data_IF_925146055662
#
_entry.id   IF_925146055662
#
_cell.length_a   1.000
_cell.length_b   1.000
_cell.length_c   1.000
_cell.angle_alpha   90.00
_cell.angle_beta   90.00
_cell.angle_gamma   90.00
#
_symmetry.space_group_name_H-M   'P 1'
#
loop_
_entity.id
_entity.type
_entity.pdbx_description
1 polymer ?
#
# COMPACT_ATOMS: atom_id res chain seq x y z
N UNK A 1 -19.51 20.36 18.68
CA UNK A 1 -18.58 20.62 19.34
C UNK A 1 -18.59 22.00 18.91
N UNK A 2 -19.20 22.46 19.68
CA UNK A 2 -19.41 24.10 19.26
C UNK A 2 -18.03 24.94 18.87
N UNK A 3 -17.52 25.50 17.96
CA UNK A 3 -17.01 26.24 17.86
C UNK A 3 -17.13 27.62 18.38
N UNK A 4 -16.08 27.87 19.49
CA UNK A 4 -16.70 29.35 20.34
C UNK A 4 -15.37 30.50 19.49
N UNK A 5 -15.61 30.75 18.22
CA UNK A 5 -14.29 31.41 17.76
C UNK A 5 -14.86 31.20 16.44
N UNK A 6 -14.55 32.59 15.58
CA UNK A 6 -14.63 33.03 13.96
C UNK A 6 -13.90 32.45 13.29
N UNK A 7 -13.59 31.07 12.84
CA UNK A 7 -12.18 30.85 12.60
C UNK A 7 -12.18 30.48 10.85
N UNK A 8 -11.39 31.61 9.80
CA UNK A 8 -11.01 31.49 8.50
C UNK A 8 -10.83 30.12 7.75
N UNK A 9 -11.49 29.51 6.62
CA UNK A 9 -11.29 28.03 6.64
C UNK A 9 -10.01 27.64 5.72
N UNK A 10 -9.77 27.07 4.99
CA UNK A 10 -8.51 27.05 4.03
C UNK A 10 -9.05 27.71 2.96
N UNK A 11 -10.09 27.68 2.70
CA UNK A 11 -10.87 28.05 0.93
C UNK A 11 -10.31 29.85 1.30
N UNK A 12 -10.85 30.25 2.15
CA UNK A 12 -10.68 31.66 2.72
C UNK A 12 -9.39 32.03 2.31
N UNK A 13 -8.47 31.51 3.92
CA UNK A 13 -6.91 31.99 3.48
C UNK A 13 -6.30 31.83 2.21
N UNK A 14 -6.74 30.66 0.71
CA UNK A 14 -5.91 30.49 -0.09
C UNK A 14 -6.11 31.81 -0.91
N UNK A 15 -4.73 32.60 -1.07
CA UNK A 15 -4.89 33.80 -2.17
C UNK A 15 -4.21 33.48 -3.70
N UNK A 16 -4.24 33.98 -4.54
CA UNK A 16 -4.03 33.63 -6.00
C UNK A 16 -3.11 32.77 -6.46
N UNK A 17 -1.80 33.10 -5.17
CA UNK A 17 -0.75 32.65 -5.70
C UNK A 17 -0.76 30.99 -4.59
N UNK A 18 -1.53 30.61 -4.03
CA UNK A 18 -1.66 29.47 -3.13
C UNK A 18 -2.70 28.34 -3.67
N UNK A 19 -1.95 27.04 -3.09
CA UNK A 19 -2.66 25.83 -3.48
C UNK A 19 -3.59 25.67 -2.31
N UNK A 20 -4.62 24.98 -2.20
CA UNK A 20 -5.46 23.90 -1.48
C UNK A 20 -4.80 22.94 -2.09
N UNK A 21 -4.69 21.68 -0.89
CA UNK A 21 -4.34 20.33 -1.12
C UNK A 21 -5.36 19.77 -0.77
N UNK A 22 -6.32 18.83 -1.34
CA UNK A 22 -7.37 18.29 -1.21
C UNK A 22 -6.39 16.47 -1.27
N UNK A 23 -6.38 15.87 -0.35
CA UNK A 23 -5.68 14.40 -0.19
C UNK A 23 -7.22 13.77 0.05
N UNK A 24 -7.37 12.43 -0.71
CA UNK A 24 -8.31 11.52 -0.99
C UNK A 24 -9.51 12.02 -0.84
N UNK A 25 -9.27 12.72 -2.14
CA UNK A 25 -10.54 13.30 -3.06
C UNK A 25 -12.14 11.71 -3.13
N UNK A 26 -11.39 10.97 -3.52
CA UNK A 26 -12.43 9.59 -3.62
C UNK A 26 -13.32 9.45 -2.64
N UNK A 27 -13.15 10.09 -1.64
CA UNK A 27 -13.18 9.66 0.06
C UNK A 27 -14.47 10.96 0.36
N UNK A 28 -14.89 11.85 -0.66
CA UNK A 28 -16.10 12.97 -0.40
C UNK A 28 -17.46 11.99 -0.67
N UNK A 29 -18.01 12.90 0.78
CA UNK A 29 -19.08 12.25 0.97
C UNK A 29 -20.45 12.95 -0.36
N UNK A 30 -20.92 12.55 -1.28
CA UNK A 30 -21.87 13.25 -2.32
C UNK A 30 -22.22 14.68 -1.99
N UNK A 31 -22.83 15.26 -0.61
CA UNK A 31 -23.16 16.74 -0.38
C UNK A 31 -22.16 17.20 -0.85
N UNK A 32 -20.83 16.57 0.06
CA UNK A 32 -19.63 17.72 -0.37
C UNK A 32 -18.69 18.00 -1.36
N UNK A 33 -19.04 16.77 -2.45
CA UNK A 33 -19.09 16.60 -3.85
C UNK A 33 -19.70 17.85 -4.65
N UNK A 34 -20.61 18.19 -4.40
CA UNK A 34 -21.50 19.12 -5.18
C UNK A 34 -21.27 20.39 -4.67
N UNK A 35 -20.87 20.94 -3.37
CA UNK A 35 -20.22 21.70 -2.84
C UNK A 35 -18.97 22.69 -3.15
N UNK A 36 -17.94 21.14 -3.57
CA UNK A 36 -16.82 21.26 -4.25
C UNK A 36 -16.95 22.16 -5.53
N UNK A 37 -17.87 21.11 -6.26
CA UNK A 37 -17.88 21.31 -7.52
C UNK A 37 -18.68 22.53 -7.72
N UNK A 38 -19.44 23.34 -6.74
CA UNK A 38 -19.67 24.85 -7.34
C UNK A 38 -18.72 25.96 -6.62
N UNK A 39 -17.73 25.56 -5.87
CA UNK A 39 -16.14 26.32 -5.59
C UNK A 39 -15.59 26.19 -7.35
N UNK A 40 -15.18 25.11 -7.70
CA UNK A 40 -14.87 24.75 -8.67
C UNK A 40 -15.44 25.83 -10.02
N UNK A 41 -16.53 25.81 -10.12
CA UNK A 41 -17.39 26.10 -11.24
C UNK A 41 -17.60 27.83 -10.84
N UNK A 42 -18.00 28.20 -9.86
CA UNK A 42 -18.34 29.83 -9.52
C UNK A 42 -17.04 30.60 -8.81
N UNK A 43 -16.20 30.06 -8.31
CA UNK A 43 -15.38 30.07 -7.69
C UNK A 43 -15.76 31.24 -6.40
N UNK A 44 -16.81 30.79 -5.79
CA UNK A 44 -17.64 31.40 -4.29
C UNK A 44 -17.52 30.27 -3.93
N UNK A 45 -17.62 30.48 -2.08
CA UNK A 45 -18.04 29.15 -0.90
C UNK A 45 -18.92 30.70 -0.20
N UNK A 46 -19.43 29.72 0.95
CA UNK A 46 -19.99 30.47 1.97
C UNK A 46 -19.36 29.34 3.15
N UNK A 47 -19.06 29.95 4.42
CA UNK A 47 -18.68 29.39 5.35
C UNK A 47 -20.44 28.48 6.11
N UNK A 48 -20.17 27.51 6.60
CA UNK A 48 -20.98 26.59 7.31
C UNK A 48 -21.38 27.43 8.35
N UNK A 49 -23.24 27.84 8.05
CA UNK A 49 -23.64 28.83 9.21
C UNK A 49 -24.05 30.32 8.73
N UNK A 50 -22.92 30.43 7.78
CA UNK A 50 -23.09 32.05 6.91
C UNK A 50 -23.86 31.96 5.43
N UNK A 51 -24.36 32.87 5.35
CA UNK A 51 -25.49 32.85 3.68
C UNK A 51 -23.82 34.06 3.17
N UNK A 52 -23.07 34.67 3.51
CA UNK A 52 -21.89 36.07 2.94
C UNK A 52 -21.74 34.96 1.65
N UNK A 53 -21.64 35.37 0.57
CA UNK A 53 -20.88 34.61 -0.78
C UNK A 53 -19.26 35.46 -0.40
N UNK A 54 -18.08 34.16 -0.28
CA UNK A 54 -17.08 34.84 -0.41
C UNK A 54 -15.94 34.26 -1.85
N UNK A 55 -15.06 34.71 -2.48
CA UNK A 55 -14.58 34.35 -3.34
C UNK A 55 -13.31 33.40 -2.85
N UNK A 56 -13.37 32.83 -3.95
CA UNK A 56 -11.90 31.56 -4.30
C UNK A 56 -10.92 31.99 -5.48
N UNK A 57 -9.07 32.33 -5.07
CA UNK A 57 -8.72 32.55 -5.73
C UNK A 57 -7.42 31.91 -5.49
N UNK A 58 -7.62 30.49 -4.99
CA UNK A 58 -6.19 29.69 -5.09
C UNK A 58 -6.79 28.30 -6.39
N UNK A 59 -5.54 28.16 -6.36
CA UNK A 59 -5.50 26.91 -6.77
C UNK A 59 -5.85 25.31 -6.36
N UNK A 60 -7.08 24.59 -6.89
CA UNK A 60 -7.00 23.20 -6.11
C UNK A 60 -6.04 22.53 -6.69
N UNK A 61 -5.26 21.13 -6.04
CA UNK A 61 -4.74 20.34 -5.84
C UNK A 61 -5.44 18.71 -5.37
N UNK A 62 -5.66 17.72 -6.14
CA UNK A 62 -6.36 16.80 -5.50
C UNK A 62 -5.72 15.71 -5.20
N UNK A 63 -5.70 14.78 -4.73
CA UNK A 63 -4.82 13.49 -4.45
C UNK A 63 -5.74 12.29 -3.97
N UNK A 64 -5.72 11.07 -4.67
CA UNK A 64 -6.72 9.53 -4.00
C UNK A 64 -5.75 8.56 -4.41
N UNK A 65 -6.30 7.74 -3.96
CA UNK A 65 -5.92 6.20 -4.39
C UNK A 65 -6.57 5.31 -5.18
N UNK A 66 -8.22 5.76 -5.03
CA UNK A 66 -9.00 5.53 -5.73
C UNK A 66 -9.39 5.35 -7.09
N UNK A 67 -10.01 4.23 -8.08
CA UNK A 67 -10.23 4.30 -9.31
C UNK A 67 -11.57 5.40 -9.36
N UNK A 68 -11.45 6.29 -10.11
CA UNK A 68 -12.02 7.74 -10.04
C UNK A 68 -13.35 7.19 -10.76
N UNK A 69 -12.51 6.54 -12.14
CA UNK A 69 -13.29 6.21 -13.13
C UNK A 69 -14.38 4.61 -12.90
N UNK A 70 -14.16 4.14 -12.23
CA UNK A 70 -14.98 2.98 -11.88
C UNK A 70 -15.68 3.19 -10.51
N UNK A 71 -15.23 4.74 -9.55
CA UNK A 71 -16.48 5.18 -9.21
C UNK A 71 -17.21 6.02 -9.27
N UNK A 72 -17.51 5.99 -10.32
CA UNK A 72 -18.06 7.07 -11.32
C UNK A 72 -19.15 5.99 -11.93
N UNK A 73 -18.97 5.18 -12.42
CA UNK A 73 -19.85 4.03 -12.69
C UNK A 73 -20.45 3.20 -11.50
N UNK A 74 -20.01 3.45 -10.24
CA UNK A 74 -20.83 2.88 -9.14
C UNK A 74 -21.45 3.53 -8.25
N UNK A 75 -21.45 5.21 -9.34
CA UNK A 75 -22.86 6.27 -8.45
C UNK A 75 -22.03 6.77 -7.11
N UNK A 76 -20.70 6.26 -6.67
CA UNK A 76 -19.75 7.18 -6.07
C UNK A 76 -19.27 8.17 -5.95
N UNK A 77 -19.32 8.43 -7.12
CA UNK A 77 -18.40 9.98 -7.32
C UNK A 77 -18.92 10.81 -8.38
N UNK A 78 -19.47 11.88 -8.83
CA UNK A 78 -19.82 12.43 -9.67
C UNK A 78 -19.17 12.70 -10.87
N UNK A 79 -19.42 12.30 -12.25
CA UNK A 79 -18.98 12.80 -13.41
C UNK A 79 -18.56 13.77 -13.69
N UNK A 80 -19.37 15.28 -13.11
CA UNK A 80 -18.95 16.31 -13.39
C UNK A 80 -17.87 17.31 -12.98
N UNK A 81 -18.15 16.44 -11.66
CA UNK A 81 -16.53 16.86 -10.57
C UNK A 81 -15.24 16.72 -11.16
N UNK A 82 -15.43 15.25 -11.33
CA UNK A 82 -13.85 14.46 -12.21
C UNK A 82 -13.53 15.13 -13.01
N UNK A 83 -14.30 15.72 -14.11
CA UNK A 83 -14.20 16.58 -14.92
C UNK A 83 -13.71 17.84 -14.86
N UNK A 84 -14.24 18.70 -13.48
CA UNK A 84 -14.02 20.00 -13.24
C UNK A 84 -12.22 19.66 -12.79
N UNK A 85 -11.97 18.70 -11.59
CA UNK A 85 -10.60 18.52 -11.07
C UNK A 85 -9.59 18.23 -12.10
N UNK A 86 -9.73 16.90 -13.13
CA UNK A 86 -8.83 16.45 -13.65
C UNK A 86 -8.80 16.70 -15.06
N UNK A 87 -8.32 18.47 -14.67
CA UNK A 87 -8.17 19.13 -16.39
C UNK A 87 -6.56 18.30 -16.26
N UNK A 88 -5.70 18.30 -16.04
CA UNK A 88 -4.12 17.69 -15.57
C UNK A 88 -4.03 16.16 -14.57
N UNK A 89 -3.71 15.29 -14.81
CA UNK A 89 -3.59 14.41 -13.74
C UNK A 89 -2.47 13.82 -13.91
N UNK A 90 -1.16 13.44 -12.59
CA UNK A 90 0.01 13.25 -12.56
C UNK A 90 -0.12 11.52 -11.72
N UNK A 91 0.08 10.73 -12.51
CA UNK A 91 -0.11 9.44 -11.88
C UNK A 91 1.42 8.97 -11.42
N UNK A 92 1.11 8.76 -10.01
CA UNK A 92 2.66 8.27 -9.44
C UNK A 92 3.06 7.00 -9.43
N UNK A 93 4.09 6.40 -9.67
CA UNK A 93 4.34 4.99 -9.85
C UNK A 93 4.30 4.22 -8.61
N UNK A 94 4.20 3.17 -8.49
CA UNK A 94 4.44 2.05 -7.06
C UNK A 94 6.03 2.33 -7.10
N UNK A 95 6.17 1.71 -6.17
CA UNK A 95 7.88 1.72 -5.90
C UNK A 95 7.82 0.24 -6.33
N UNK A 96 6.96 -0.83 -6.45
CA UNK A 96 7.74 -1.81 -7.33
C UNK A 96 7.99 -1.32 -8.29
N UNK A 97 7.36 -0.75 -9.31
CA UNK A 97 7.57 -0.20 -10.58
C UNK A 97 9.02 0.99 -10.34
N UNK A 98 9.08 1.41 -9.47
CA UNK A 98 10.13 2.35 -9.93
C UNK A 98 11.66 1.66 -9.53
N UNK A 99 11.79 0.37 -8.33
CA UNK A 99 12.36 -0.28 -8.36
C UNK A 99 12.75 -1.14 -9.80
N UNK A 100 11.72 -1.36 -10.30
CA UNK A 100 12.03 -2.39 -11.60
C UNK A 100 12.79 -1.96 -12.89
N UNK A 101 12.42 -0.86 -12.57
CA UNK A 101 13.45 0.06 -13.70
C UNK A 101 14.91 0.49 -13.33
N UNK A 102 15.36 0.51 -12.12
CA UNK A 102 16.56 1.33 -11.59
C UNK A 102 17.00 0.23 -10.12
N UNK A 103 17.70 -0.58 -10.35
CA UNK A 103 18.62 -1.79 -9.25
C UNK A 103 19.27 -0.68 -8.09
N UNK A 104 19.25 0.05 -8.72
CA UNK A 104 20.14 1.28 -7.22
C UNK A 104 19.25 2.25 -6.68
N UNK A 105 17.96 2.58 -6.97
CA UNK A 105 16.96 2.96 -6.27
C UNK A 105 16.57 2.71 -4.97
N UNK A 106 16.49 1.23 -4.89
CA UNK A 106 16.17 1.13 -3.57
C UNK A 106 17.52 1.68 -2.56
N UNK A 107 19.09 1.47 -2.79
CA UNK A 107 19.70 2.22 -2.05
C UNK A 107 19.51 3.74 -1.68
N UNK A 108 19.41 4.32 -2.45
CA UNK A 108 19.17 5.54 -2.97
C UNK A 108 17.67 6.29 -2.18
N UNK A 109 16.84 5.38 -2.05
CA UNK A 109 14.90 5.47 -1.12
C UNK A 109 15.67 5.50 0.24
N UNK A 110 16.38 4.48 0.94
CA UNK A 110 16.79 4.20 1.87
C UNK A 110 17.38 5.15 2.27
N UNK A 111 18.79 5.78 1.93
CA UNK A 111 19.61 6.13 2.47
C UNK A 111 18.98 7.22 3.14
N UNK A 112 17.54 8.14 2.02
CA UNK A 112 16.50 9.35 1.89
C UNK A 112 15.79 8.96 3.02
N UNK A 113 15.60 8.07 3.60
CA UNK A 113 14.85 7.66 4.63
C UNK A 113 15.40 7.69 5.46
N UNK A 114 16.90 7.09 5.73
CA UNK A 114 17.73 6.56 7.46
C UNK A 114 18.42 8.33 7.39
N UNK A 115 18.36 9.17 6.81
CA UNK A 115 18.98 10.54 7.03
C UNK A 115 17.51 11.75 7.45
N UNK A 116 16.42 11.06 7.28
CA UNK A 116 15.25 11.25 8.27
C UNK A 116 15.62 11.11 9.66
N UNK A 117 15.37 9.76 9.90
CA UNK A 117 15.70 9.30 11.46
C UNK A 117 16.68 9.07 12.06
N UNK A 118 17.93 9.13 11.46
CA UNK A 118 18.96 9.36 12.66
C UNK A 118 20.05 10.16 11.66
N UNK A 119 21.11 11.06 12.21
CA UNK A 119 22.01 12.01 12.20
C UNK A 119 22.69 11.78 10.50
N UNK A 120 23.12 12.73 10.11
CA UNK A 120 23.48 12.55 8.63
C UNK A 120 25.10 11.85 8.80
N UNK A 121 25.58 12.12 9.88
CA UNK A 121 27.06 11.75 9.94
C UNK A 121 27.19 9.66 10.15
N UNK A 122 26.33 8.97 10.44
CA UNK A 122 25.51 7.53 10.81
C UNK A 122 25.01 7.40 9.80
N UNK A 123 24.50 8.54 8.73
CA UNK A 123 23.18 7.69 8.13
C UNK A 123 23.33 7.08 6.73
N UNK A 124 24.96 6.87 6.18
CA UNK A 124 25.19 6.37 4.70
C UNK A 124 25.44 5.16 5.75
N UNK A 125 25.96 4.20 6.52
CA UNK A 125 26.59 3.37 7.27
C UNK A 125 25.03 2.51 7.53
N UNK A 126 24.47 3.09 8.09
CA UNK A 126 23.06 2.32 8.65
C UNK A 126 22.25 2.23 7.82
N UNK A 127 22.46 3.03 6.35
CA UNK A 127 21.44 2.87 4.97
C UNK A 127 22.00 1.59 4.93
N UNK A 128 23.49 1.01 4.66
CA UNK A 128 24.01 0.30 4.18
C UNK A 128 23.56 -0.74 4.68
N UNK A 129 23.70 -1.31 6.40
CA UNK A 129 23.18 -1.98 6.81
C UNK A 129 21.43 -2.84 7.03
N UNK A 130 20.90 -1.68 6.49
CA UNK A 130 19.25 -1.83 5.89
C UNK A 130 19.17 -2.38 5.12
N UNK A 131 19.91 -1.91 3.68
CA UNK A 131 19.67 -2.24 2.45
C UNK A 131 20.50 -3.90 2.41
N UNK A 132 21.31 -4.22 2.98
CA UNK A 132 22.04 -5.50 2.62
C UNK A 132 20.65 -6.62 3.51
N UNK A 133 20.45 -6.05 4.75
CA UNK A 133 19.03 -6.91 5.46
C UNK A 133 18.35 -6.90 4.11
N UNK A 134 17.59 -5.91 3.52
CA UNK A 134 16.44 -5.95 2.80
C UNK A 134 16.64 -7.06 1.80
N UNK A 135 17.69 -6.71 0.98
CA UNK A 135 17.95 -7.82 -0.39
C UNK A 135 18.54 -8.63 0.43
N UNK A 136 18.72 -9.33 1.74
CA UNK A 136 18.80 -10.61 1.98
C UNK A 136 17.52 -11.47 2.51
N UNK A 137 16.62 -10.68 3.35
CA UNK A 137 14.94 -11.23 3.59
C UNK A 137 14.20 -11.11 3.00
N UNK A 138 14.27 -10.14 1.74
CA UNK A 138 12.86 -9.31 1.02
C UNK A 138 13.25 -9.23 -0.05
N UNK A 139 13.88 -10.34 -1.02
CA UNK A 139 14.07 -10.49 -2.33
C UNK A 139 12.92 -10.60 -3.01
N UNK A 140 12.97 -9.23 -4.37
CA UNK A 140 11.71 -9.28 -4.62
C UNK A 140 10.11 -9.21 -4.37
N UNK A 141 10.43 -8.27 -3.30
CA UNK A 141 9.29 -8.07 -2.24
C UNK A 141 8.41 -6.29 -2.75
N UNK A 142 7.39 -6.91 -3.03
CA UNK A 142 6.22 -5.88 -4.05
C UNK A 142 5.89 -4.46 -3.22
N UNK A 143 6.54 -4.50 -2.00
CA UNK A 143 6.12 -3.00 -1.09
C UNK A 143 4.79 -2.44 -1.35
N UNK A 144 3.99 -3.07 -1.06
CA UNK A 144 2.12 -2.89 -1.04
C UNK A 144 1.87 -1.77 -0.14
N UNK A 145 2.72 -1.54 0.55
CA UNK A 145 2.52 0.07 0.75
C UNK A 145 3.70 0.77 0.78
N UNK A 146 4.19 0.93 -0.72
CA UNK A 146 5.09 1.53 -1.21
C UNK A 146 6.27 1.91 0.11
N UNK A 147 6.36 3.82 0.06
CA UNK A 147 7.51 4.29 0.53
C UNK A 147 7.28 4.53 2.09
N UNK A 148 5.67 4.36 2.67
CA UNK A 148 5.49 4.08 3.83
C UNK A 148 5.43 3.11 4.36
N UNK A 149 5.91 1.53 3.64
CA UNK A 149 6.24 0.77 4.27
C UNK A 149 7.59 0.32 4.43
N UNK A 150 8.36 1.06 3.34
CA UNK A 150 9.98 1.03 3.51
C UNK A 150 10.51 1.63 4.01
N UNK A 151 9.75 3.03 4.75
CA UNK A 151 10.12 4.03 5.77
C UNK A 151 10.06 2.97 7.30
N UNK A 152 8.94 1.98 7.16
CA UNK A 152 8.21 1.44 8.70
C UNK A 152 9.81 0.49 8.44
N UNK A 153 9.70 -0.40 7.21
CA UNK A 153 10.58 -1.33 7.42
C UNK A 153 12.53 -1.20 7.56
N UNK A 154 12.86 0.04 7.51
CA UNK A 154 14.05 0.79 7.67
C UNK A 154 14.03 0.95 9.18
N UNK A 155 12.83 1.58 9.72
CA UNK A 155 13.20 1.94 11.34
C UNK A 155 13.27 0.38 12.05
N UNK A 156 11.97 -0.28 11.59
CA UNK A 156 12.32 -1.59 12.35
C UNK A 156 13.43 -2.49 12.19
N UNK A 157 14.30 -2.28 10.88
CA UNK A 157 15.82 -2.61 11.07
C UNK A 157 16.37 -2.27 11.87
N UNK A 158 16.27 -0.83 11.83
CA UNK A 158 17.33 0.23 13.24
C UNK A 158 17.18 -0.26 14.32
N UNK A 159 15.94 -0.36 14.74
CA UNK A 159 15.54 -0.52 16.17
C UNK A 159 15.35 -2.18 16.97
N UNK A 160 15.00 -2.98 16.08
CA UNK A 160 14.97 -4.76 16.36
C UNK A 160 15.69 -5.49 15.38
N UNK A 161 16.32 -4.93 14.51
CA UNK A 161 17.81 -5.43 13.84
C UNK A 161 16.52 -6.48 12.71
N UNK A 162 15.36 -6.37 12.72
CA UNK A 162 14.46 -7.03 11.63
C UNK A 162 13.35 -6.28 11.12
N UNK A 163 12.50 -6.76 10.03
CA UNK A 163 11.54 -6.51 9.69
C UNK A 163 10.17 -7.67 9.78
N UNK A 164 9.53 -7.47 10.09
CA UNK A 164 8.01 -8.20 10.02
C UNK A 164 6.90 -8.19 9.10
N UNK A 165 6.87 -7.71 7.72
CA UNK A 165 5.79 -7.44 6.88
C UNK A 165 4.24 -7.60 7.34
N UNK A 166 3.86 -6.40 7.68
CA UNK A 166 2.32 -6.50 8.20
C UNK A 166 1.36 -7.48 6.88
N UNK A 167 0.66 -8.03 7.65
CA UNK A 167 0.36 -9.38 7.08
C UNK A 167 -1.13 -9.03 6.03
N UNK A 168 -0.08 -8.14 4.88
CA UNK A 168 -1.53 -7.01 3.82
C UNK A 168 -0.30 -7.14 2.86
N UNK A 169 0.78 -7.28 2.18
CA UNK A 169 2.04 -7.39 1.52
C UNK A 169 1.54 -9.46 0.70
N UNK A 170 0.50 -9.20 -0.02
CA UNK A 170 0.17 -10.22 -0.66
C UNK A 170 -0.28 -11.71 -0.38
N UNK A 171 -0.56 -12.21 0.48
CA UNK A 171 -1.53 -13.17 1.02
C UNK A 171 -1.95 -13.93 -0.28
N UNK A 172 -2.67 -13.45 -1.28
CA UNK A 172 -2.67 -13.97 -2.11
C UNK A 172 -1.57 -15.28 -2.93
N UNK A 173 -0.99 -15.30 -2.29
CA UNK A 173 0.08 -15.63 -3.21
C UNK A 173 0.88 -16.86 -2.28
N UNK A 174 1.11 -17.49 -1.57
CA UNK A 174 1.74 -18.40 -1.25
C UNK A 174 1.80 -19.57 -1.97
N UNK A 175 0.07 -19.73 -2.55
CA UNK A 175 -0.10 -20.65 -3.31
C UNK A 175 0.25 -20.48 -4.59
N UNK A 176 0.08 -19.29 -5.25
CA UNK A 176 1.04 -18.95 -6.17
C UNK A 176 2.61 -18.71 -6.43
N UNK A 177 2.69 -18.61 -5.56
CA UNK A 177 4.38 -18.07 -5.58
C UNK A 177 5.17 -19.51 -5.46
N UNK A 178 4.27 -20.60 -4.55
CA UNK A 178 4.79 -22.06 -5.07
C UNK A 178 4.32 -22.68 -6.55
N UNK A 179 3.06 -22.38 -7.08
CA UNK A 179 3.15 -22.55 -8.30
C UNK A 179 3.86 -22.04 -9.09
N UNK A 180 4.21 -20.31 -9.12
CA UNK A 180 5.25 -20.01 -9.66
C UNK A 180 6.66 -20.60 -9.37
N UNK A 181 7.28 -20.94 -8.68
CA UNK A 181 8.44 -21.48 -8.24
C UNK A 181 8.51 -23.10 -8.91
N UNK A 182 6.97 -23.91 -8.77
CA UNK A 182 7.45 -25.26 -9.55
C UNK A 182 7.53 -24.74 -11.07
N UNK A 183 6.98 -24.33 -11.70
CA UNK A 183 7.27 -23.78 -12.94
C UNK A 183 8.42 -23.39 -13.52
N UNK A 184 9.14 -22.25 -12.54
CA UNK A 184 10.72 -22.09 -12.66
C UNK A 184 11.29 -23.32 -12.34
N UNK A 185 10.93 -24.19 -12.18
CA UNK A 185 12.04 -25.18 -11.57
C UNK A 185 12.81 -25.36 -10.62
N UNK A 186 13.01 -24.17 -9.52
CA UNK A 186 13.86 -23.43 -8.41
C UNK A 186 13.56 -24.66 -7.41
N UNK A 187 12.90 -25.45 -7.18
CA UNK A 187 12.54 -26.12 -5.85
C UNK A 187 12.98 -27.76 -6.06
N UNK A 188 13.98 -27.66 -4.83
CA UNK A 188 14.00 -29.34 -5.18
C UNK A 188 12.80 -30.34 -4.55
N UNK A 189 13.04 -31.85 -4.82
CA UNK A 189 11.95 -32.72 -4.60
C UNK A 189 11.72 -32.91 -3.23
N UNK A 190 12.07 -32.30 -2.19
CA UNK A 190 12.02 -32.82 -0.61
C UNK A 190 10.97 -31.57 -0.68
N UNK A 191 11.23 -30.72 -0.81
CA UNK A 191 10.56 -29.16 -0.29
C UNK A 191 8.99 -29.00 -1.39
N UNK A 192 9.25 -29.56 -3.07
CA UNK A 192 8.00 -29.62 -3.55
C UNK A 192 7.04 -29.72 -2.21
N UNK A 193 7.38 -31.79 -1.82
CA UNK A 193 6.44 -32.73 -1.42
C UNK A 193 5.96 -31.82 -0.66
N UNK A 194 7.08 -31.43 0.91
CA UNK A 194 7.04 -30.79 1.69
C UNK A 194 5.22 -30.18 1.87
N UNK A 195 6.07 -28.83 0.98
CA UNK A 195 4.66 -27.86 0.76
C UNK A 195 3.12 -28.23 -0.03
N UNK A 196 3.29 -29.54 -0.95
CA UNK A 196 2.55 -29.86 -1.36
C UNK A 196 2.02 -30.45 -0.40
N UNK A 197 2.30 -31.23 0.56
CA UNK A 197 1.71 -31.92 1.49
C UNK A 197 0.94 -30.65 2.54
N UNK A 198 1.42 -30.05 2.49
CA UNK A 198 1.20 -28.79 3.39
C UNK A 198 -0.11 -28.19 2.97
N UNK A 199 -0.22 -27.94 1.70
CA UNK A 199 -1.24 -27.07 1.03
C UNK A 199 -2.26 -28.32 0.97
N UNK A 200 -2.48 -29.49 0.79
CA UNK A 200 -3.36 -30.57 0.62
C UNK A 200 -3.68 -30.49 2.33
N UNK A 201 -3.10 -30.96 3.48
CA UNK A 201 -3.69 -30.50 4.87
C UNK A 201 -4.62 -29.09 5.15
N UNK A 202 -3.03 -28.26 4.56
CA UNK A 202 -4.76 -26.86 4.47
C UNK A 202 -6.24 -27.14 4.32
N UNK A 203 -6.14 -27.67 3.29
CA UNK A 203 -7.49 -28.10 2.63
C UNK A 203 -8.49 -29.30 3.43
N UNK A 204 -7.96 -30.30 3.83
CA UNK A 204 -8.93 -31.29 4.60
C UNK A 204 -8.66 -31.33 5.94
N UNK A 205 -7.75 -30.18 6.30
CA UNK A 205 -7.60 -30.48 7.74
C UNK A 205 -7.55 -31.52 8.96
N UNK A 206 -7.41 -32.73 8.05
CA UNK A 206 -7.29 -33.85 8.30
C UNK A 206 -5.96 -34.77 8.15
N UNK A 207 -5.09 -35.67 8.58
CA UNK A 207 -4.29 -36.04 8.44
C UNK A 207 -4.40 -37.37 7.60
N UNK A 208 -5.83 -38.11 7.91
CA UNK A 208 -5.70 -39.64 6.79
C UNK A 208 -7.01 -38.97 5.88
N UNK A 209 -7.45 -37.90 5.44
CA UNK A 209 -7.76 -37.22 4.76
C UNK A 209 -7.03 -37.03 3.55
N UNK A 210 -5.78 -36.08 4.44
CA UNK A 210 -5.05 -35.44 3.16
C UNK A 210 -4.73 -37.15 3.07
N UNK A 211 -3.72 -38.08 3.44
CA UNK A 211 -3.06 -38.98 3.19
C UNK A 211 -3.93 -39.96 2.29
N UNK A 212 -4.94 -40.17 2.22
CA UNK A 212 -5.82 -40.63 1.27
C UNK A 212 -5.88 -39.84 -0.14
N UNK A 213 -6.22 -38.82 -0.19
CA UNK A 213 -5.98 -37.68 -1.04
C UNK A 213 -4.45 -38.19 -2.02
N UNK A 214 -3.37 -37.97 -0.79
CA UNK A 214 -2.15 -37.99 -1.61
C UNK A 214 -1.78 -39.29 -1.79
N UNK A 215 -2.54 -40.15 -1.88
CA UNK A 215 -1.94 -42.00 -2.04
C UNK A 215 -1.16 -42.48 -1.15
N UNK A 216 -0.82 -41.84 0.23
CA UNK A 216 -0.02 -42.14 0.87
C UNK A 216 -0.38 -42.96 2.54
N UNK A 217 0.41 -43.14 3.52
CA UNK A 217 0.26 -42.92 5.20
C UNK A 217 0.17 -41.53 5.29
N UNK A 218 -0.24 -41.63 6.72
CA UNK A 218 -0.48 -40.29 7.27
C UNK A 218 0.57 -39.92 7.85
N UNK A 219 1.52 -41.12 8.31
CA UNK A 219 2.59 -40.56 9.74
C UNK A 219 3.62 -39.95 8.50
N UNK A 220 3.19 -40.01 7.19
CA UNK A 220 4.54 -39.87 6.43
C UNK A 220 4.11 -38.48 6.02
N UNK A 221 2.83 -38.19 5.85
CA UNK A 221 2.23 -36.71 5.82
C UNK A 221 2.41 -35.87 6.32
N UNK A 222 2.37 -36.65 8.04
CA UNK A 222 2.91 -35.47 9.07
C UNK A 222 4.40 -35.24 9.31
N UNK A 223 5.27 -35.86 8.86
CA UNK A 223 6.71 -36.15 9.08
C UNK A 223 7.20 -35.58 8.01
N UNK A 224 6.94 -35.64 6.61
CA UNK A 224 7.10 -34.90 5.57
C UNK A 224 6.86 -33.30 5.57
N UNK A 225 5.56 -33.13 5.91
CA UNK A 225 4.91 -31.94 5.38
C UNK A 225 5.55 -30.63 5.90
N UNK A 226 5.69 -29.51 5.43
CA UNK A 226 6.49 -28.43 5.52
C UNK A 226 5.40 -27.96 6.60
N UNK A 227 6.05 -27.36 7.77
CA UNK A 227 5.60 -26.73 9.12
C UNK A 227 5.62 -25.25 8.68
N UNK A 228 6.32 -24.89 8.32
CA UNK A 228 6.58 -23.15 7.99
C UNK A 228 5.82 -22.48 6.84
N UNK A 229 5.60 -23.14 5.81
CA UNK A 229 4.18 -23.18 4.62
C UNK A 229 3.05 -23.34 5.36
N UNK A 230 2.67 -24.27 5.70
CA UNK A 230 1.67 -24.74 6.63
C UNK A 230 0.95 -23.46 7.56
N UNK A 231 1.97 -22.64 8.28
CA UNK A 231 1.72 -21.45 9.23
C UNK A 231 1.25 -20.72 8.14
N UNK A 232 2.16 -20.46 6.94
CA UNK A 232 1.76 -19.26 5.50
C UNK A 232 0.71 -19.43 5.30
N UNK A 233 0.09 -20.99 5.18
CA UNK A 233 -1.25 -20.94 4.74
C UNK A 233 -2.63 -20.74 5.30
N UNK A 234 -2.18 -20.60 6.82
CA UNK A 234 -3.34 -20.04 7.76
C UNK A 234 -3.32 -18.83 7.89
N UNK A 235 -2.58 -18.15 7.57
CA UNK A 235 -2.50 -16.78 7.76
C UNK A 235 -2.74 -16.41 6.99
N UNK A 236 -3.34 -17.06 5.60
CA UNK A 236 -4.00 -16.53 4.64
C UNK A 236 -5.12 -16.81 4.57
#
# INVERSE_FOLDING_TARGET
TGATSDRAGYLETAQHSQSVFLDEIGELPAEVQVKLLRVLQNRRFQRVGDNQSREFYGKIISATHRDLGAAIEQGHFRADLYYRLCSDIIRTPSLATQLADNTDELHHLITLVTAKIVNTDIANEVAKEAHDWIRQHLPNYTWAGNMRELEQCVRSILIHGAYYPARGGNIKDCKQQFANEIMAGNLDHDTVIGRYYALVYSQTQNYEAAAQRLNTNWRTVKSRMDMAFLEGLKSC
#
